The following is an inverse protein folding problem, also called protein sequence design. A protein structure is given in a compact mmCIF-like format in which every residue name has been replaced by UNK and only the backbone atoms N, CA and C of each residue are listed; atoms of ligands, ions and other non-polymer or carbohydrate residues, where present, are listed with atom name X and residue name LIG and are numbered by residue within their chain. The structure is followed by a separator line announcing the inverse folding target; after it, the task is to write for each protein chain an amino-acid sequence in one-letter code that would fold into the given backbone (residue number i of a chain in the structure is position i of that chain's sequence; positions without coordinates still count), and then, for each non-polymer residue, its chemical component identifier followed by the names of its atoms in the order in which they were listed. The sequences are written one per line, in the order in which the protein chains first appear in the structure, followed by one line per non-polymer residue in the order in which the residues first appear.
data_IF_626058283327
#
_entry.id   IF_626058283327
#
_cell.length_a   1.000
_cell.length_b   1.000
_cell.length_c   1.000
_cell.angle_alpha   90.00
_cell.angle_beta   90.00
_cell.angle_gamma   90.00
#
_symmetry.space_group_name_H-M   'P 1'
#
loop_
_entity.id
_entity.type
_entity.pdbx_description
1 polymer ?
#
# COMPACT_ATOMS: atom_id res chain seq x y z
N UNK A 1 -55.73 -11.37 2.50
CA UNK A 1 -54.42 -10.06 2.93
C UNK A 1 -53.70 -10.63 3.94
N UNK A 2 -53.53 -11.14 5.30
CA UNK A 2 -52.85 -11.71 6.50
C UNK A 2 -51.81 -12.77 6.08
N UNK A 3 -52.14 -13.30 5.55
CA UNK A 3 -50.66 -14.50 4.25
C UNK A 3 -49.45 -13.39 3.55
N UNK A 4 -50.25 -12.60 3.20
CA UNK A 4 -49.00 -11.57 2.22
C UNK A 4 -48.23 -10.47 2.95
N UNK A 5 -48.63 -9.94 4.04
CA UNK A 5 -48.34 -9.16 4.85
C UNK A 5 -47.00 -10.17 5.91
N UNK A 6 -47.43 -11.60 6.35
CA UNK A 6 -46.61 -11.75 7.02
C UNK A 6 -45.39 -12.78 6.50
N UNK A 7 -45.81 -12.84 4.57
CA UNK A 7 -44.65 -13.13 3.55
C UNK A 7 -43.76 -11.66 3.45
N UNK A 8 -44.32 -10.49 3.59
CA UNK A 8 -43.67 -8.84 3.32
C UNK A 8 -42.46 -8.79 4.56
N UNK A 9 -43.50 -9.60 5.74
CA UNK A 9 -42.79 -8.59 6.94
C UNK A 9 -41.10 -10.19 7.12
N UNK A 10 -41.44 -11.37 6.82
CA UNK A 10 -40.17 -12.40 6.50
C UNK A 10 -39.35 -11.91 5.85
N UNK A 11 -39.91 -11.31 4.53
CA UNK A 11 -38.94 -10.86 4.14
C UNK A 11 -38.04 -10.23 4.16
N UNK A 12 -38.65 -8.97 4.63
CA UNK A 12 -38.12 -7.62 5.09
C UNK A 12 -36.89 -8.07 6.45
N UNK A 13 -37.28 -8.68 7.34
CA UNK A 13 -36.82 -9.40 9.03
C UNK A 13 -35.37 -10.13 7.94
N UNK A 14 -35.77 -11.05 6.78
CA UNK A 14 -33.87 -11.64 6.44
C UNK A 14 -33.85 -10.32 5.67
N UNK A 15 -34.24 -9.62 4.97
CA UNK A 15 -33.08 -8.45 4.74
C UNK A 15 -32.24 -7.51 5.44
N UNK A 16 -32.80 -7.40 6.49
CA UNK A 16 -32.19 -6.62 7.65
C UNK A 16 -31.26 -7.28 8.23
N UNK A 17 -31.05 -9.01 8.63
CA UNK A 17 -30.41 -9.88 9.16
C UNK A 17 -29.03 -9.82 8.16
N UNK A 18 -29.40 -9.69 7.05
CA UNK A 18 -28.44 -9.92 5.91
C UNK A 18 -27.58 -8.73 5.79
N UNK A 19 -27.50 -7.51 6.05
CA UNK A 19 -27.12 -6.18 6.33
C UNK A 19 -25.77 -6.14 7.14
N UNK A 20 -24.80 -6.37 6.76
CA UNK A 20 -23.25 -6.27 7.21
C UNK A 20 -23.02 -5.23 7.23
N UNK A 21 -22.10 -4.19 8.04
CA UNK A 21 -21.44 -2.92 7.66
C UNK A 21 -20.33 -3.47 7.74
N UNK A 22 -19.78 -2.85 6.38
CA UNK A 22 -18.41 -3.02 6.56
C UNK A 22 -17.67 -2.72 7.67
N UNK A 23 -17.08 -3.69 8.32
CA UNK A 23 -16.53 -2.52 9.76
C UNK A 23 -14.76 -1.71 9.38
N UNK A 24 -14.56 -0.20 9.70
CA UNK A 24 -13.38 -0.14 9.56
C UNK A 24 -12.04 -0.98 9.94
N UNK A 25 -11.16 -1.31 9.13
CA UNK A 25 -9.81 -1.88 9.47
C UNK A 25 -8.94 -1.00 9.87
N UNK A 26 -9.19 -0.91 11.46
CA UNK A 26 -8.50 -0.07 12.27
C UNK A 26 -7.27 -0.91 12.99
N UNK A 27 -6.90 -1.88 13.18
CA UNK A 27 -5.88 -3.10 13.59
C UNK A 27 -5.47 -4.25 12.96
N UNK A 28 -6.09 -4.40 11.80
CA UNK A 28 -6.14 -5.13 10.66
C UNK A 28 -6.00 -6.95 11.65
N UNK A 29 -5.36 -7.50 10.67
CA UNK A 29 -5.04 -8.97 10.81
C UNK A 29 -3.88 -9.49 10.00
N UNK A 30 -2.78 -9.97 9.61
CA UNK A 30 -1.77 -10.57 9.30
C UNK A 30 -2.38 -11.21 7.86
N UNK A 31 -2.29 -11.19 6.71
CA UNK A 31 -2.34 -12.02 5.45
C UNK A 31 -1.68 -12.06 4.04
N UNK A 32 -1.82 -13.25 3.16
CA UNK A 32 -1.60 -13.93 2.21
C UNK A 32 -2.12 -13.55 0.86
N UNK A 33 -3.51 -12.99 1.52
CA UNK A 33 -4.49 -13.45 0.03
C UNK A 33 -3.85 -12.01 -0.91
N UNK A 34 -2.72 -11.56 -0.81
CA UNK A 34 -2.55 -10.40 -2.32
C UNK A 34 -1.02 -10.62 -2.12
N UNK A 35 -0.70 -11.79 -3.55
CA UNK A 35 0.69 -11.52 -3.68
C UNK A 35 1.25 -10.89 -4.55
N UNK A 36 0.84 -9.75 -5.06
CA UNK A 36 1.24 -8.70 -5.69
C UNK A 36 0.84 -7.66 -4.89
N UNK A 37 0.89 -7.48 -4.07
CA UNK A 37 1.21 -6.31 -2.83
C UNK A 37 2.24 -6.45 -2.37
N UNK A 38 3.32 -5.29 -1.84
CA UNK A 38 4.69 -5.90 -1.94
C UNK A 38 4.97 -4.18 -0.91
N UNK A 39 5.95 -4.40 -0.42
CA UNK A 39 6.50 -3.53 0.90
C UNK A 39 7.93 -2.73 0.20
N UNK A 40 7.41 -1.13 -0.19
CA UNK A 40 8.52 -0.27 -0.45
C UNK A 40 9.37 0.05 0.30
N UNK A 41 10.54 0.12 0.08
CA UNK A 41 11.60 0.86 1.08
C UNK A 41 12.26 1.58 0.50
N UNK A 42 12.36 3.16 1.12
CA UNK A 42 13.23 4.26 0.41
C UNK A 42 13.98 4.71 1.29
N UNK A 43 15.07 5.12 1.00
CA UNK A 43 15.91 6.26 1.49
C UNK A 43 15.71 7.61 1.34
N UNK A 44 15.85 8.51 2.31
CA UNK A 44 16.05 10.10 1.53
C UNK A 44 16.64 10.46 2.78
N UNK A 45 17.16 11.53 2.77
CA UNK A 45 18.38 12.65 3.74
C UNK A 45 17.58 12.66 4.90
N UNK A 46 15.93 12.48 4.81
CA UNK A 46 15.07 12.27 6.28
C UNK A 46 15.98 10.86 6.82
N UNK A 47 16.20 9.84 6.31
CA UNK A 47 16.40 8.48 6.59
C UNK A 47 15.33 7.55 5.37
N UNK A 48 15.30 6.75 6.59
CA UNK A 48 14.38 5.42 5.42
C UNK A 48 12.88 5.61 5.62
N UNK A 49 11.83 5.36 5.00
CA UNK A 49 10.62 5.60 4.91
C UNK A 49 9.81 4.43 4.14
N UNK A 50 8.82 3.65 4.90
CA UNK A 50 8.12 2.68 3.82
C UNK A 50 6.54 3.23 3.27
N UNK A 51 6.35 2.48 2.07
CA UNK A 51 5.06 2.42 1.54
C UNK A 51 4.91 0.93 0.82
N UNK A 52 3.90 0.86 -0.07
CA UNK A 52 3.32 -0.15 -0.07
C UNK A 52 2.57 0.23 -1.51
N UNK A 53 3.02 -0.80 -2.68
CA UNK A 53 2.39 -0.91 -3.96
C UNK A 53 1.88 -2.17 -4.99
N UNK A 54 1.52 -2.08 -5.56
CA UNK A 54 1.12 -3.14 -6.42
C UNK A 54 1.62 -3.54 -7.87
N UNK A 55 2.02 -4.58 -8.00
CA UNK A 55 2.48 -5.23 -8.69
C UNK A 55 1.90 -5.11 -10.35
N UNK A 56 2.09 -4.41 -11.20
CA UNK A 56 1.10 -4.45 -12.58
C UNK A 56 1.76 -5.10 -13.71
N UNK A 57 2.78 -5.44 -13.63
CA UNK A 57 3.95 -6.55 -14.83
C UNK A 57 5.14 -7.08 -13.98
N UNK A 58 5.71 -8.17 -14.06
CA UNK A 58 7.34 -8.33 -13.59
C UNK A 58 7.74 -7.27 -13.26
N UNK A 59 8.15 -6.05 -14.15
CA UNK A 59 9.04 -5.53 -13.44
C UNK A 59 8.41 -3.92 -13.29
N UNK A 60 7.31 -3.63 -13.22
CA UNK A 60 6.39 -2.30 -13.03
C UNK A 60 5.23 -2.85 -11.42
N UNK A 61 6.07 -1.61 -10.37
CA UNK A 61 5.14 -1.74 -9.60
C UNK A 61 4.52 -0.20 -9.42
N UNK A 62 3.29 -0.17 -8.95
CA UNK A 62 2.54 1.23 -8.98
C UNK A 62 2.66 1.30 -7.33
N UNK A 63 2.70 2.63 -6.95
CA UNK A 63 2.54 3.20 -5.45
C UNK A 63 2.21 4.80 -5.64
N UNK A 64 1.88 4.96 -4.58
CA UNK A 64 1.45 6.87 -4.72
C UNK A 64 2.60 7.30 -4.99
N UNK A 65 2.36 8.82 -5.56
CA UNK A 65 3.04 10.32 -5.89
C UNK A 65 4.05 10.32 -4.62
N UNK A 66 3.54 10.72 -3.58
CA UNK A 66 4.04 11.04 -2.57
C UNK A 66 5.37 10.08 -1.68
N UNK A 67 5.12 9.17 -2.19
CA UNK A 67 6.11 7.76 -1.87
C UNK A 67 7.37 8.45 -2.74
N UNK A 68 7.35 8.41 -3.89
CA UNK A 68 8.44 8.62 -5.47
C UNK A 68 9.34 10.37 -4.96
N UNK A 69 8.57 10.72 -4.15
CA UNK A 69 10.08 12.12 -3.65
C UNK A 69 9.77 12.72 -2.51
N UNK A 70 10.57 13.29 -1.77
CA UNK A 70 9.80 14.20 -0.71
C UNK A 70 10.60 15.90 -0.85
N UNK A 71 9.58 16.64 -0.72
CA UNK A 71 9.65 18.14 -1.30
C UNK A 71 10.46 18.75 -2.99
N UNK A 72 10.12 17.40 -3.57
CA UNK A 72 10.37 17.66 -4.63
C UNK A 72 12.09 16.96 -5.33
N UNK A 73 12.46 16.18 -3.81
CA UNK A 73 13.90 15.57 -4.27
C UNK A 73 13.26 13.91 -3.97
N UNK A 74 13.78 13.86 -5.11
CA UNK A 74 14.16 11.87 -5.82
C UNK A 74 14.65 11.10 -4.23
N UNK A 75 13.90 9.97 -4.20
CA UNK A 75 14.58 9.10 -3.40
C UNK A 75 16.05 8.50 -3.69
N UNK A 76 17.04 8.53 -2.82
CA UNK A 76 17.94 8.10 -2.79
C UNK A 76 18.06 6.68 -3.50
N UNK A 77 17.33 5.66 -3.12
CA UNK A 77 17.16 4.46 -2.96
C UNK A 77 16.23 3.76 -3.13
N UNK A 78 15.55 2.80 -4.12
CA UNK A 78 14.38 2.40 -3.20
C UNK A 78 14.73 0.37 -3.54
N UNK A 79 13.93 -0.03 -2.90
CA UNK A 79 13.70 -1.58 -2.54
C UNK A 79 12.30 -2.10 -2.03
N UNK A 80 12.46 -2.91 -2.68
CA UNK A 80 10.89 -3.85 -2.91
C UNK A 80 11.13 -5.20 -2.56
N UNK A 81 10.34 -5.42 -1.23
CA UNK A 81 9.97 -6.77 -0.98
C UNK A 81 8.51 -7.38 -1.24
N UNK A 82 8.60 -8.77 -1.37
CA UNK A 82 7.14 -9.44 -1.06
C UNK A 82 6.89 -10.19 0.02
N UNK A 83 7.98 -10.12 1.17
CA UNK A 83 7.86 -11.25 1.92
C UNK A 83 6.81 -10.90 3.09
N UNK A 84 5.79 -11.18 3.64
CA UNK A 84 4.46 -11.18 4.32
C UNK A 84 4.96 -10.58 6.03
N UNK A 85 6.10 -11.16 6.00
CA UNK A 85 6.64 -10.90 7.35
C UNK A 85 8.34 -10.16 7.37
N UNK A 86 8.21 -8.48 7.31
CA UNK A 86 9.13 -8.31 7.58
C UNK A 86 10.15 -8.11 8.38
N UNK A 87 11.49 -8.60 8.57
CA UNK A 87 12.21 -8.43 9.97
C UNK A 87 13.89 -8.18 8.83
N UNK A 88 14.38 -7.29 9.80
CA UNK A 88 15.50 -6.67 9.27
C UNK A 88 16.69 -6.76 10.00
N UNK A 89 17.78 -8.15 9.46
CA UNK A 89 18.83 -8.87 10.20
C UNK A 89 20.17 -8.59 9.22
N UNK A 90 20.55 -7.22 9.46
CA UNK A 90 21.70 -6.78 8.75
C UNK A 90 22.88 -7.69 9.19
N UNK A 91 22.97 -8.49 9.81
CA UNK A 91 23.78 -9.35 10.78
C UNK A 91 24.63 -10.08 10.09
N UNK A 92 26.26 -9.79 9.81
CA UNK A 92 26.85 -10.52 8.65
C UNK A 92 27.19 -9.70 7.12
N UNK A 93 26.61 -8.82 7.33
CA UNK A 93 26.71 -7.77 6.36
C UNK A 93 27.75 -6.11 6.44
N UNK A 94 28.45 -6.20 5.22
CA UNK A 94 29.09 -4.49 5.79
C UNK A 94 28.35 -3.66 6.30
N UNK A 95 27.16 -3.14 6.06
CA UNK A 95 26.25 -2.25 6.07
C UNK A 95 24.78 -2.72 5.78
N UNK A 96 24.03 -1.87 6.24
CA UNK A 96 22.42 -1.66 5.92
C UNK A 96 21.94 -2.17 4.30
N UNK A 97 22.91 -0.93 3.77
CA UNK A 97 22.60 -1.45 2.18
C UNK A 97 23.44 -2.47 1.66
N UNK A 98 24.40 -2.78 1.96
CA UNK A 98 24.90 -4.09 1.29
C UNK A 98 23.51 -5.34 1.26
N UNK A 99 23.22 -5.22 2.62
CA UNK A 99 22.12 -6.03 3.31
C UNK A 99 20.76 -6.22 2.33
N UNK A 100 20.67 -4.67 1.96
CA UNK A 100 19.06 -4.67 1.47
C UNK A 100 19.71 -4.70 -0.09
N UNK A 101 20.62 -4.35 -0.81
CA UNK A 101 20.68 -4.65 -1.73
C UNK A 101 20.79 -6.20 -2.32
N UNK A 102 21.47 -6.98 -1.18
CA UNK A 102 21.08 -8.63 -1.09
C UNK A 102 20.59 -9.10 -1.06
N UNK A 103 18.86 -8.81 -0.10
CA UNK A 103 18.10 -9.44 0.23
C UNK A 103 17.35 -9.08 -0.41
N UNK A 104 16.56 -7.69 -0.97
CA UNK A 104 15.85 -7.10 -1.28
C UNK A 104 15.92 -7.20 -2.94
N UNK A 105 14.86 -6.42 -3.73
CA UNK A 105 14.68 -5.85 -4.92
C UNK A 105 15.08 -4.55 -5.25
N UNK A 106 16.17 -4.09 -5.82
CA UNK A 106 16.48 -2.94 -6.29
C UNK A 106 15.70 -2.31 -7.22
N UNK A 107 14.56 -0.79 -7.13
CA UNK A 107 14.20 0.16 -8.03
C UNK A 107 14.19 0.88 -8.02
N UNK A 108 14.02 1.62 -9.40
CA UNK A 108 13.50 3.05 -9.43
C UNK A 108 12.01 3.44 -9.14
N UNK A 109 12.01 4.37 -8.30
CA UNK A 109 10.76 5.60 -7.93
C UNK A 109 10.80 6.55 -9.12
N UNK A 110 9.53 6.70 -9.87
CA UNK A 110 9.60 7.47 -10.97
C UNK A 110 8.64 8.18 -10.72
N UNK A 111 8.36 9.32 -10.30
CA UNK A 111 6.84 10.34 -9.66
C UNK A 111 5.93 10.56 -11.00
N UNK A 112 4.71 10.45 -11.17
CA UNK A 112 3.92 10.28 -12.31
C UNK A 112 4.53 12.57 -13.03
N UNK A 113 4.41 12.66 -14.08
CA UNK A 113 4.74 13.99 -14.42
C UNK A 113 4.04 15.03 -13.94
N UNK A 114 2.88 14.72 -13.36
CA UNK A 114 1.60 16.07 -12.87
C UNK A 114 1.50 15.85 -11.73
N UNK A 115 2.53 14.36 -10.75
CA UNK A 115 2.88 15.10 -9.40
C UNK A 115 3.94 16.28 -9.24
N UNK A 116 3.33 17.48 -8.86
CA UNK A 116 3.94 18.27 -7.82
C UNK A 116 4.81 18.20 -6.49
N UNK A 117 4.43 17.54 -5.81
CA UNK A 117 4.24 17.48 -4.07
C UNK A 117 3.44 18.41 -3.56
N UNK A 118 2.17 17.72 -3.71
CA UNK A 118 0.76 19.26 -3.26
C UNK A 118 1.59 20.74 -3.78
N UNK A 119 1.77 21.22 -4.42
CA UNK A 119 2.39 22.72 -4.57
C UNK A 119 1.04 23.36 -5.44
N UNK A 120 -0.21 22.29 -5.63
CA UNK A 120 -1.47 23.22 -6.02
C UNK A 120 -2.44 23.57 -5.09
N UNK A 121 -1.80 23.86 -3.91
CA UNK A 121 -3.13 24.18 -2.66
C UNK A 121 -4.18 25.01 -3.25
N UNK A 122 -5.43 24.39 -3.16
CA UNK A 122 -6.09 23.27 -2.45
C UNK A 122 -6.08 22.27 -3.02
N UNK A 123 -5.94 22.28 -4.77
CA UNK A 123 -5.33 20.90 -5.00
C UNK A 123 -4.66 20.01 -4.63
N UNK A 124 -4.82 19.14 -4.07
CA UNK A 124 -3.38 18.04 -3.48
C UNK A 124 -3.71 16.86 -3.93
N UNK A 125 -3.97 16.46 -5.46
CA UNK A 125 -4.07 14.97 -5.92
C UNK A 125 -2.61 14.32 -5.78
N UNK A 126 -2.47 13.26 -5.46
CA UNK A 126 -1.60 12.23 -4.96
C UNK A 126 -1.41 11.25 -6.01
N UNK A 127 -1.33 11.86 -7.37
CA UNK A 127 -1.06 10.64 -8.72
C UNK A 127 0.20 10.27 -8.47
N UNK A 128 -0.10 9.05 -8.21
CA UNK A 128 0.85 7.27 -8.45
C UNK A 128 0.92 7.04 -10.16
#
# INVERSE_FOLDING_TARGET
MRRKSTIVALVVVLLLVTVTTAAAITFGEPTTHYPYVGTLLFEQSSGFYSCSGTLLSPTVMLTAGHCTEEYGEPNFRTWVSFDPEIILDPTGYPDVFAYLDAEWITGEAIPHPQYDDFAEWPNTYDVG
#
